data_IF_920558508887
#
_entry.id   IF_920558508887
#
_cell.length_a   1.000
_cell.length_b   1.000
_cell.length_c   1.000
_cell.angle_alpha   90.00
_cell.angle_beta   90.00
_cell.angle_gamma   90.00
#
_symmetry.space_group_name_H-M   'P 1'
#
loop_
_entity.id
_entity.type
_entity.pdbx_description
1 polymer ?
#
# COMPACT_ATOMS: atom_id res chain seq x y z
N UNK A 1 -10.58 -7.77 0.11
CA UNK A 1 -9.19 -7.08 1.03
C UNK A 1 -8.75 -8.08 1.11
N UNK A 2 -7.84 -8.70 0.68
CA UNK A 2 -6.71 -9.70 1.90
C UNK A 2 -6.48 -9.08 3.15
N UNK A 3 -5.56 -9.66 4.49
CA UNK A 3 -4.90 -9.49 5.28
C UNK A 3 -3.90 -8.67 4.55
N UNK A 4 -3.28 -7.57 5.53
CA UNK A 4 -2.23 -6.42 5.05
C UNK A 4 -0.74 -7.67 4.61
N UNK A 5 -0.28 -7.34 3.35
CA UNK A 5 0.98 -8.17 3.42
C UNK A 5 2.19 -7.66 3.13
N UNK A 6 3.20 -7.54 3.92
CA UNK A 6 4.66 -6.36 3.62
C UNK A 6 5.20 -6.54 2.69
N UNK A 7 5.55 -5.44 1.92
CA UNK A 7 6.06 -5.98 0.88
C UNK A 7 7.76 -6.27 1.10
N UNK A 8 8.10 -5.73 2.23
CA UNK A 8 10.07 -6.89 2.76
C UNK A 8 9.42 -8.23 2.43
N UNK A 9 8.51 -8.88 2.81
CA UNK A 9 7.89 -10.22 3.66
C UNK A 9 8.11 -11.21 1.65
N UNK A 10 7.47 -10.48 0.67
CA UNK A 10 7.63 -11.02 -0.53
C UNK A 10 8.95 -10.71 -0.94
N UNK A 11 9.17 -9.68 -1.41
CA UNK A 11 11.06 -9.47 -2.15
C UNK A 11 11.78 -9.88 -1.18
N UNK A 12 12.02 -10.01 -0.41
CA UNK A 12 13.56 -10.10 0.55
C UNK A 12 13.27 -11.70 1.55
N UNK A 13 11.46 -11.74 1.89
CA UNK A 13 11.69 -13.14 2.51
C UNK A 13 11.35 -14.19 1.35
N UNK A 14 10.58 -13.78 0.07
CA UNK A 14 10.65 -14.87 -0.77
C UNK A 14 8.82 -15.33 -0.30
N UNK A 15 8.14 -14.74 0.72
CA UNK A 15 6.67 -15.62 1.05
C UNK A 15 5.91 -15.42 0.32
N UNK A 16 6.02 -16.39 -0.88
CA UNK A 16 4.48 -15.62 -1.62
C UNK A 16 3.59 -17.19 -1.39
N UNK A 17 3.74 -17.50 -0.51
CA UNK A 17 2.26 -18.14 -0.55
C UNK A 17 1.66 -17.31 0.46
N UNK A 18 1.92 -15.93 0.69
CA UNK A 18 1.51 -15.17 1.48
C UNK A 18 0.37 -14.45 0.19
N UNK A 19 0.56 -14.71 -0.86
CA UNK A 19 -0.11 -13.64 -2.15
C UNK A 19 -1.51 -15.48 -2.76
N UNK A 20 -1.62 -16.23 -2.23
CA UNK A 20 -2.34 -17.41 -2.30
C UNK A 20 -3.90 -16.97 -1.80
N UNK A 21 -4.89 -17.13 -2.79
CA UNK A 21 -6.21 -16.77 -2.86
C UNK A 21 -6.96 -18.08 -3.44
N UNK A 22 -8.47 -18.05 -3.24
CA UNK A 22 -9.54 -19.07 -3.96
C UNK A 22 -9.95 -18.19 -4.99
N UNK A 23 -9.96 -18.63 -6.36
CA UNK A 23 -10.53 -17.93 -7.28
C UNK A 23 -12.07 -17.45 -7.10
N UNK A 24 -12.76 -18.32 -6.06
CA UNK A 24 -14.08 -18.06 -5.83
C UNK A 24 -14.12 -16.40 -4.74
N UNK A 25 -13.02 -15.57 -4.19
CA UNK A 25 -12.83 -15.00 -3.77
C UNK A 25 -12.84 -13.81 -4.70
N UNK A 26 -12.54 -13.84 -5.88
CA UNK A 26 -12.62 -12.82 -6.63
C UNK A 26 -14.24 -11.53 -7.18
N UNK A 27 -14.44 -10.65 -6.81
CA UNK A 27 -13.08 -9.42 -6.77
C UNK A 27 -12.66 -9.60 -5.40
N UNK A 28 -11.04 -9.78 -5.80
CA UNK A 28 -10.77 -9.52 -4.32
C UNK A 28 -9.30 -8.40 -4.43
N UNK A 29 -9.07 -7.59 -3.52
CA UNK A 29 -8.15 -6.76 -3.92
C UNK A 29 -6.63 -7.00 -2.49
N UNK A 30 -5.62 -7.37 -3.17
CA UNK A 30 -4.15 -7.28 -2.44
C UNK A 30 -3.95 -6.22 -1.73
N UNK A 31 -3.82 -6.51 -0.66
CA UNK A 31 -2.96 -5.16 0.67
C UNK A 31 -1.71 -4.97 0.73
N UNK A 32 -1.43 -4.27 0.33
CA UNK A 32 0.32 -4.00 0.80
C UNK A 32 0.76 -3.03 1.81
N UNK A 33 1.69 -3.57 2.70
CA UNK A 33 2.51 -1.96 3.41
C UNK A 33 3.81 -2.06 3.01
N UNK A 34 4.05 -0.81 3.10
CA UNK A 34 5.92 -1.22 2.88
C UNK A 34 5.88 0.64 2.85
N UNK A 35 6.69 1.23 2.34
CA UNK A 35 7.40 2.49 2.43
C UNK A 35 8.55 2.72 0.96
N UNK A 36 9.32 1.70 0.76
CA UNK A 36 10.52 1.89 -0.47
C UNK A 36 9.60 1.54 -1.48
N UNK A 37 9.51 2.35 -2.81
CA UNK A 37 8.93 2.61 -3.73
C UNK A 37 9.43 1.12 -4.83
N UNK A 38 10.92 0.45 -4.56
CA UNK A 38 11.61 -0.47 -5.49
C UNK A 38 10.58 -2.06 -4.83
N UNK A 39 10.86 -2.31 -3.18
CA UNK A 39 10.25 -3.11 -3.33
C UNK A 39 9.00 -3.33 -3.40
N UNK A 40 7.75 -1.65 -3.19
CA UNK A 40 6.65 -1.86 -3.52
C UNK A 40 6.08 -2.07 -4.80
N UNK A 41 7.29 -2.12 -5.92
CA UNK A 41 6.96 -1.76 -7.35
C UNK A 41 7.10 -3.32 -7.85
N UNK A 42 8.17 -3.78 -7.07
CA UNK A 42 8.29 -5.56 -7.05
C UNK A 42 7.10 -6.53 -6.34
N UNK A 43 6.46 -6.20 -5.14
CA UNK A 43 5.16 -6.54 -4.68
C UNK A 43 4.11 -6.16 -5.78
N UNK A 44 4.01 -5.62 -6.27
CA UNK A 44 2.61 -4.74 -6.73
C UNK A 44 3.00 -5.99 -8.20
N UNK A 45 3.85 -6.23 -8.91
CA UNK A 45 4.18 -7.04 -10.02
C UNK A 45 3.68 -8.73 -9.52
N UNK A 46 4.15 -9.20 -8.76
CA UNK A 46 4.25 -10.10 -8.06
C UNK A 46 2.73 -10.51 -7.46
N UNK A 47 1.97 -9.64 -6.88
CA UNK A 47 0.21 -9.53 -7.12
C UNK A 47 -0.03 -9.84 -8.35
N UNK A 48 -0.08 -8.50 -9.26
CA UNK A 48 -0.47 -8.74 -10.92
C UNK A 48 -0.47 -9.92 -10.78
N UNK A 49 0.77 -10.64 -11.01
CA UNK A 49 0.87 -11.93 -12.04
C UNK A 49 0.61 -13.29 -10.89
N UNK A 50 0.00 -13.06 -9.68
CA UNK A 50 -1.20 -13.75 -9.03
C UNK A 50 -2.49 -13.69 -9.37
N UNK A 51 -2.86 -12.67 -10.17
CA UNK A 51 -3.86 -12.67 -10.83
C UNK A 51 -5.23 -11.51 -10.18
N UNK A 52 -4.47 -10.36 -8.74
CA UNK A 52 -5.39 -9.59 -8.53
C UNK A 52 -5.29 -8.21 -9.19
N UNK A 53 -6.44 -7.78 -9.74
CA UNK A 53 -6.87 -7.11 -10.57
C UNK A 53 -6.55 -5.71 -9.19
N UNK A 54 -6.92 -5.34 -8.30
CA UNK A 54 -6.25 -4.35 -7.32
C UNK A 54 -5.36 -4.64 -6.51
N UNK A 55 -4.80 -3.50 -6.44
CA UNK A 55 -3.55 -3.58 -5.47
C UNK A 55 -3.67 -2.26 -4.38
N UNK A 56 -3.91 -2.46 -3.39
CA UNK A 56 -4.28 -1.09 -2.26
C UNK A 56 -2.96 -1.13 -1.16
N UNK A 57 -2.58 0.10 -1.44
CA UNK A 57 -1.48 0.37 -0.27
C UNK A 57 -2.18 0.78 1.00
N UNK A 58 -1.64 0.28 2.16
CA UNK A 58 -1.91 0.26 3.72
C UNK A 58 -1.35 1.28 4.27
N UNK A 59 -1.99 2.96 4.40
CA UNK A 59 -1.67 4.29 4.30
C UNK A 59 -2.46 4.39 6.10
N UNK A 60 -2.83 3.94 6.79
CA UNK A 60 -3.49 3.60 7.76
C UNK A 60 -3.68 2.63 8.90
N UNK A 61 -3.31 2.25 8.74
CA UNK A 61 -2.60 1.17 10.63
C UNK A 61 -2.20 2.06 11.48
N UNK A 62 -2.25 2.45 12.73
CA UNK A 62 -1.80 3.26 13.88
C UNK A 62 -1.05 2.94 14.32
N UNK A 63 -0.21 0.71 14.64
CA UNK A 63 0.08 0.00 15.00
C UNK A 63 1.54 0.05 15.63
N UNK A 64 2.02 0.15 16.81
CA UNK A 64 3.44 0.35 16.98
C UNK A 64 4.82 -0.78 15.90
N UNK A 65 4.11 -2.15 15.85
CA UNK A 65 4.64 -2.96 14.75
C UNK A 65 4.56 -1.88 13.24
N UNK A 66 3.75 -1.42 12.64
CA UNK A 66 3.68 -0.81 11.70
C UNK A 66 4.17 0.28 11.61
N UNK A 67 4.33 1.24 12.63
CA UNK A 67 5.18 2.78 13.10
C UNK A 67 6.68 2.35 12.34
N UNK A 68 7.11 0.78 13.50
CA UNK A 68 8.26 0.79 13.28
C UNK A 68 9.06 0.16 12.18
N UNK A 69 8.45 -0.33 11.55
CA UNK A 69 8.55 -0.06 9.47
C UNK A 69 8.80 0.50 9.17
N UNK A 70 8.04 1.44 9.51
CA UNK A 70 8.08 2.81 8.65
C UNK A 70 6.68 2.50 7.44
N UNK A 71 5.96 2.20 8.01
CA UNK A 71 4.85 2.24 6.84
C UNK A 71 3.52 2.52 7.78
N UNK A 72 2.36 2.45 6.83
CA UNK A 72 0.56 2.81 7.67
C UNK A 72 0.42 3.63 7.87
N UNK A 73 -0.30 4.74 8.83
CA UNK A 73 -0.99 5.72 8.89
C UNK A 73 0.23 7.10 8.89
N UNK A 74 1.39 6.81 9.64
CA UNK A 74 2.56 7.76 9.50
C UNK A 74 3.15 8.22 8.23
N UNK A 75 2.73 7.60 6.97
CA UNK A 75 3.22 7.80 5.74
C UNK A 75 2.01 8.74 5.77
N UNK A 76 1.30 9.68 6.26
CA UNK A 76 0.12 10.63 6.04
C UNK A 76 1.23 11.81 6.46
N UNK A 77 2.26 11.68 6.64
CA UNK A 77 3.26 12.88 7.35
C UNK A 77 4.17 12.95 5.88
N UNK A 78 4.56 11.69 5.21
CA UNK A 78 5.48 11.34 4.68
C UNK A 78 4.91 11.79 2.89
N UNK A 79 4.25 12.83 2.44
CA UNK A 79 3.13 12.56 1.10
C UNK A 79 4.27 11.95 -0.42
N UNK A 80 5.51 12.53 -0.15
CA UNK A 80 6.62 12.51 -0.98
C UNK A 80 7.19 11.48 -0.97
N UNK A 81 6.86 10.22 -0.23
CA UNK A 81 7.48 9.08 0.11
C UNK A 81 6.20 8.04 -0.35
N UNK A 82 4.91 8.76 -0.42
CA UNK A 82 4.01 7.81 -0.81
C UNK A 82 3.61 7.84 -2.28
N UNK A 83 4.07 8.97 -3.07
CA UNK A 83 3.81 9.50 -3.99
C UNK A 83 4.61 8.90 -5.01
N UNK A 84 6.19 8.61 -5.14
CA UNK A 84 6.96 7.71 -5.33
C UNK A 84 6.34 6.53 -5.30
N UNK A 85 6.34 6.23 -4.40
CA UNK A 85 5.69 4.29 -3.65
C UNK A 85 4.17 4.15 -4.58
N UNK A 86 3.70 4.83 -4.88
CA UNK A 86 2.16 4.98 -5.84
C UNK A 86 2.93 5.21 -7.05
N UNK A 87 3.97 5.75 -7.72
CA UNK A 87 4.32 5.91 -9.10
C UNK A 87 4.94 5.12 -9.85
N UNK A 88 6.06 4.00 -8.83
CA UNK A 88 6.66 2.85 -8.91
C UNK A 88 5.31 1.48 -8.84
N UNK A 89 4.55 1.38 -7.73
CA UNK A 89 3.68 0.72 -8.33
C UNK A 89 2.54 0.68 -9.44
N UNK A 90 2.57 1.96 -9.76
CA UNK A 90 1.68 2.28 -11.24
C UNK A 90 2.12 1.60 -12.45
N UNK A 91 3.93 1.43 -12.58
CA UNK A 91 4.68 1.24 -13.21
C UNK A 91 4.83 -0.17 -13.36
N UNK A 92 4.82 -0.54 -12.60
CA UNK A 92 4.89 -2.32 -12.38
C UNK A 92 3.64 -3.25 -12.81
N UNK A 93 2.94 -2.50 -12.83
CA UNK A 93 1.51 -3.32 -13.25
C UNK A 93 0.35 -2.12 -13.84
N UNK A 94 -0.72 -3.23 -14.64
CA UNK A 94 -1.56 -2.76 -15.29
C UNK A 94 -2.77 -2.87 -14.31
N UNK A 95 -2.95 -3.73 -12.97
CA UNK A 95 -3.94 -3.87 -12.19
C UNK A 95 -4.50 -2.16 -11.50
N UNK A 96 -5.47 -2.32 -10.34
CA UNK A 96 -5.89 -0.77 -9.98
C UNK A 96 -5.08 -0.39 -9.17
N UNK A 97 -4.28 0.60 -8.62
CA UNK A 97 -3.62 1.07 -7.65
C UNK A 97 -4.58 1.82 -6.85
N UNK A 98 -4.49 1.06 -5.62
CA UNK A 98 -5.44 2.43 -5.00
C UNK A 98 -4.51 2.36 -2.93
N UNK A 99 -5.11 3.53 -2.74
CA UNK A 99 -5.06 3.79 -1.32
C UNK A 99 -5.79 3.51 0.10
N UNK A 100 -5.63 3.10 0.84
CA UNK A 100 -6.88 3.26 1.97
C UNK A 100 -5.65 3.78 3.24
N UNK A 101 -6.42 5.05 3.59
CA UNK A 101 -5.78 6.17 4.72
C UNK A 101 -7.32 6.29 5.56
N UNK A 102 -6.34 6.95 6.57
CA UNK A 102 -7.36 7.66 7.62
C UNK A 102 -7.26 9.12 6.98
N UNK A 103 -7.85 9.80 7.95
CA UNK A 103 -8.93 11.18 7.50
C UNK A 103 -7.39 12.34 8.13
N UNK A 104 -6.49 11.77 8.75
CA UNK A 104 -5.58 12.55 9.72
C UNK A 104 -4.69 11.64 10.34
N UNK A 105 -3.19 12.17 10.84
CA UNK A 105 -3.01 11.56 11.60
C UNK A 105 -2.91 12.61 12.94
N UNK A 106 -2.45 11.95 14.62
CA UNK A 106 -2.48 12.99 15.82
C UNK A 106 -3.60 13.63 15.68
N UNK A 107 -3.48 15.12 16.08
CA UNK A 107 -4.59 15.65 16.95
C UNK A 107 -4.20 17.03 15.18
N UNK A 108 -4.21 16.53 14.04
CA UNK A 108 -4.44 16.81 12.57
C UNK A 108 -5.94 17.26 12.39
N UNK A 109 -6.43 18.60 12.37
CA UNK A 109 -7.84 18.76 11.62
C UNK A 109 -7.77 18.08 9.79
N UNK A 110 -8.79 17.20 10.36
CA UNK A 110 -9.05 16.06 9.24
C UNK A 110 -9.75 16.85 7.70
N UNK A 111 -10.39 17.92 8.28
CA UNK A 111 -10.77 18.81 6.81
C UNK A 111 -10.04 19.49 6.18
N UNK A 112 -9.10 19.67 6.50
CA UNK A 112 -7.80 20.47 6.10
C UNK A 112 -7.20 19.63 5.68
N UNK A 113 -6.38 18.35 6.48
CA UNK A 113 -5.30 17.40 6.24
C UNK A 113 -5.85 16.23 4.95
N UNK A 114 -7.10 16.00 5.05
CA UNK A 114 -6.80 14.60 3.90
C UNK A 114 -6.91 15.72 2.53
N UNK A 115 -7.95 16.78 2.52
CA UNK A 115 -7.68 17.07 0.83
C UNK A 115 -5.73 17.40 0.49
N UNK A 116 -5.62 17.66 1.42
CA UNK A 116 -3.96 18.54 1.09
C UNK A 116 -3.01 17.03 1.13
N UNK A 117 -3.10 16.26 1.39
CA UNK A 117 -2.80 15.09 1.61
C UNK A 117 -3.64 14.57 0.06
N UNK A 118 -4.44 13.99 -0.47
CA UNK A 118 -4.67 14.05 -1.87
C UNK A 118 -4.49 14.46 -2.55
N UNK A 119 -3.90 16.07 -2.57
CA UNK A 119 -3.40 16.55 -3.71
C UNK A 119 -1.85 16.12 -3.90
N UNK A 120 -1.13 15.65 -2.86
CA UNK A 120 -0.04 15.69 -2.81
C UNK A 120 0.71 14.08 -3.66
N UNK A 121 -0.51 13.49 -3.41
CA UNK A 121 -0.37 12.00 -4.53
C UNK A 121 -0.84 11.39 -5.38
N UNK A 122 -2.19 12.46 -5.36
CA UNK A 122 -2.64 12.38 -6.66
C UNK A 122 -1.11 12.85 -8.28
N UNK A 123 -1.45 12.07 -8.76
CA UNK A 123 -0.57 11.91 -10.33
C UNK A 123 -1.55 12.17 -11.59
#
# INVERSE_FOLDING_TARGET
YTEMVTAPALVLGGALRLLDFNPEEQPVALQLGGSDPDQLGKATALGASYGYDEINLNLGCPSDRVQSGSFGAVLMTEPDVVRACLEQMQHASTADITVKCRIGVDDQNPEATLPQFLSMIQS
#
